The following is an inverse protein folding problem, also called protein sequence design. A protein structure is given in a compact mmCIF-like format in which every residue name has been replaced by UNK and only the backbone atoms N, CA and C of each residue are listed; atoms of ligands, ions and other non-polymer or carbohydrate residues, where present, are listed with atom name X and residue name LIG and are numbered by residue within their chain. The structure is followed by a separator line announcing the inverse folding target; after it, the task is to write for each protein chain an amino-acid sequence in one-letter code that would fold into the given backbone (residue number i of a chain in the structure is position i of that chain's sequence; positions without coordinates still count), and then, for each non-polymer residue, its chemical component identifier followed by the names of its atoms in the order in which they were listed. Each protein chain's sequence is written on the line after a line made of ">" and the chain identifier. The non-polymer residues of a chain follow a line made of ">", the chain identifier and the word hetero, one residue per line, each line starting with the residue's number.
data_IF_166536604747
#
_entry.id   IF_166536604747
#
_cell.length_a   1.000
_cell.length_b   1.000
_cell.length_c   1.000
_cell.angle_alpha   90.00
_cell.angle_beta   90.00
_cell.angle_gamma   90.00
#
_symmetry.space_group_name_H-M   'P 1'
#
loop_
_entity.id
_entity.type
_entity.pdbx_description
1 polymer ?
#
# COMPACT_ATOMS: atom_id res chain seq x y z
N UNK A 1 4.09 0.12 77.50
CA UNK A 1 4.88 1.43 75.74
C UNK A 1 4.41 0.25 74.74
N UNK A 2 3.37 0.33 74.18
CA UNK A 2 3.29 -0.13 73.06
C UNK A 2 3.47 0.55 71.87
N UNK A 3 4.45 0.27 71.12
CA UNK A 3 4.95 1.27 69.96
C UNK A 3 3.84 0.59 68.73
N UNK A 4 3.45 1.61 68.17
CA UNK A 4 2.33 1.55 66.73
C UNK A 4 3.21 1.43 65.65
N UNK A 5 3.45 0.17 65.09
CA UNK A 5 3.96 0.62 63.70
C UNK A 5 3.47 0.60 62.84
N UNK A 6 3.01 1.60 61.91
CA UNK A 6 2.04 2.16 61.16
C UNK A 6 2.50 1.54 59.42
N UNK A 7 2.30 0.46 58.98
CA UNK A 7 3.06 0.06 57.75
C UNK A 7 2.17 0.80 56.53
N UNK A 8 2.90 1.14 56.11
CA UNK A 8 2.26 2.21 54.53
C UNK A 8 3.09 1.38 53.82
N UNK A 9 1.51 0.85 53.26
CA UNK A 9 1.49 0.34 51.83
C UNK A 9 1.27 1.07 50.63
N UNK A 10 2.81 1.20 50.00
CA UNK A 10 2.81 1.83 48.66
C UNK A 10 1.75 1.32 47.81
N UNK A 11 0.78 1.55 46.95
CA UNK A 11 0.18 0.85 45.97
C UNK A 11 0.94 1.71 44.89
N UNK A 12 1.56 0.91 44.40
CA UNK A 12 2.02 1.45 43.19
C UNK A 12 1.45 1.03 41.79
N UNK A 13 0.33 2.19 41.15
CA UNK A 13 -0.02 1.72 39.83
C UNK A 13 1.14 1.80 38.55
N UNK A 14 0.89 0.95 38.82
CA UNK A 14 1.25 0.28 37.22
C UNK A 14 0.74 0.81 35.88
N UNK A 15 0.96 1.79 35.36
CA UNK A 15 0.09 2.77 34.25
C UNK A 15 0.59 1.50 33.20
N UNK A 16 -0.33 0.88 32.55
CA UNK A 16 -0.28 -0.20 31.37
C UNK A 16 -0.52 0.70 30.09
N UNK A 17 0.56 1.35 29.34
CA UNK A 17 0.33 2.27 28.39
C UNK A 17 0.07 0.92 27.07
N UNK A 18 -1.24 1.09 26.95
CA UNK A 18 -1.84 0.50 25.82
C UNK A 18 -1.12 0.90 24.30
N UNK A 19 -0.24 0.22 24.02
CA UNK A 19 0.34 -0.02 22.84
C UNK A 19 -0.47 -0.27 21.32
N UNK A 20 -0.93 0.99 20.99
CA UNK A 20 -1.77 1.11 19.52
C UNK A 20 -0.85 0.36 18.24
N UNK A 21 -0.72 -1.21 18.72
CA UNK A 21 0.00 -1.92 17.62
C UNK A 21 -0.56 -2.07 16.15
N UNK A 22 -0.18 -0.96 15.42
CA UNK A 22 -0.56 -0.82 13.95
C UNK A 22 -0.07 -1.65 13.29
N UNK A 23 -1.33 -2.14 12.55
CA UNK A 23 -1.51 -3.80 11.58
C UNK A 23 0.00 -3.55 10.52
N UNK A 24 0.87 -4.38 11.28
CA UNK A 24 1.89 -4.40 10.55
C UNK A 24 1.60 -5.06 8.64
N UNK A 25 1.87 -4.25 7.94
CA UNK A 25 1.92 -3.73 6.27
C UNK A 25 2.03 -5.59 5.68
N UNK A 26 3.47 -5.93 6.19
CA UNK A 26 3.61 -7.29 5.81
C UNK A 26 3.28 -8.34 6.25
N UNK A 27 1.56 -8.48 7.06
CA UNK A 27 0.85 -9.91 7.56
C UNK A 27 -0.13 -9.38 6.09
N UNK A 28 -0.80 -8.70 5.81
CA UNK A 28 -1.46 -8.73 4.65
C UNK A 28 -1.47 -9.48 3.80
N UNK A 29 -2.01 -10.25 3.64
CA UNK A 29 -2.92 -11.64 2.40
C UNK A 29 -2.68 -10.68 1.22
N UNK A 30 -1.89 -10.62 0.16
CA UNK A 30 -2.32 -10.53 -1.10
C UNK A 30 -1.86 -11.29 -2.17
N UNK A 31 -2.79 -11.55 -3.46
CA UNK A 31 -2.73 -12.97 -4.25
C UNK A 31 -2.02 -11.94 -5.50
N UNK A 32 -1.25 -12.73 -6.09
CA UNK A 32 -0.70 -12.40 -7.31
C UNK A 32 -1.57 -12.02 -8.91
N UNK A 33 -1.46 -11.67 -9.63
CA UNK A 33 -2.41 -11.77 -11.15
C UNK A 33 -2.37 -13.23 -11.68
N UNK A 34 -1.67 -14.34 -11.04
CA UNK A 34 -1.73 -15.72 -11.45
C UNK A 34 -2.44 -16.68 -10.48
N UNK A 35 -2.83 -15.67 -9.58
CA UNK A 35 -3.40 -16.25 -8.50
C UNK A 35 -3.04 -16.57 -7.38
N UNK A 36 -1.52 -16.88 -7.62
CA UNK A 36 -0.61 -17.10 -6.43
C UNK A 36 0.04 -16.03 -5.22
N UNK A 37 0.39 -16.83 -3.79
CA UNK A 37 0.39 -15.60 -2.60
C UNK A 37 1.54 -14.51 -3.60
N UNK A 38 0.92 -13.42 -2.83
CA UNK A 38 2.21 -12.14 -3.36
C UNK A 38 2.66 -11.65 -1.74
N UNK A 39 3.47 -12.55 -1.11
CA UNK A 39 4.10 -12.07 0.05
C UNK A 39 5.16 -10.75 0.11
N UNK A 40 4.36 -9.99 0.81
CA UNK A 40 5.07 -7.99 0.53
C UNK A 40 6.34 -8.69 1.39
N UNK A 41 6.57 -9.82 2.39
CA UNK A 41 7.34 -9.51 3.43
C UNK A 41 8.85 -9.57 2.28
N UNK A 42 8.74 -10.07 1.63
CA UNK A 42 9.98 -10.09 0.81
C UNK A 42 10.56 -8.72 -0.07
N UNK A 43 9.80 -7.65 0.24
CA UNK A 43 9.69 -6.48 0.20
C UNK A 43 10.23 -5.62 0.89
N UNK A 44 10.61 -6.73 2.25
CA UNK A 44 11.21 -5.59 3.35
C UNK A 44 12.85 -5.42 2.98
N UNK A 45 12.97 -3.79 3.71
CA UNK A 45 14.33 -2.79 3.42
C UNK A 45 14.23 -2.45 2.01
N UNK A 46 12.89 -2.65 1.10
CA UNK A 46 12.60 -1.34 -0.21
C UNK A 46 11.63 -0.65 0.31
N UNK A 47 11.31 0.71 -0.02
CA UNK A 47 10.39 1.32 -0.56
C UNK A 47 9.23 0.64 -1.63
N UNK A 48 8.15 0.95 -0.99
CA UNK A 48 7.02 -0.13 -1.79
C UNK A 48 6.13 0.90 -2.88
N UNK A 49 5.52 1.52 -3.61
CA UNK A 49 4.95 2.14 -4.27
C UNK A 49 3.43 1.44 -5.09
N UNK A 50 2.21 1.37 -4.25
CA UNK A 50 1.06 1.05 -4.56
C UNK A 50 0.31 1.87 -5.71
N UNK A 51 -0.26 0.89 -6.96
CA UNK A 51 -1.17 2.20 -7.55
C UNK A 51 -1.80 1.25 -7.99
N UNK A 52 -3.67 1.32 -7.86
CA UNK A 52 -4.67 1.22 -8.30
C UNK A 52 -4.41 1.43 -9.68
N UNK A 53 -4.67 0.41 -10.55
CA UNK A 53 -4.62 0.62 -12.31
C UNK A 53 -5.78 0.48 -12.81
N UNK A 54 -6.02 0.37 -14.36
CA UNK A 54 -6.50 0.10 -14.95
C UNK A 54 -6.69 0.80 -16.51
N UNK A 55 -6.98 -0.70 -17.54
CA UNK A 55 -6.48 -0.63 -18.39
C UNK A 55 -7.50 0.12 -19.68
N UNK A 56 -8.83 0.93 -18.97
CA UNK A 56 -8.96 1.83 -20.37
C UNK A 56 -9.50 3.07 -19.65
N UNK A 57 -8.05 3.28 -19.03
CA UNK A 57 -8.07 4.88 -18.14
C UNK A 57 -7.66 5.82 -18.95
N UNK A 58 -7.68 7.09 -18.75
CA UNK A 58 -7.14 8.23 -19.26
C UNK A 58 -6.08 8.54 -18.87
N UNK A 59 -5.52 7.98 -18.08
CA UNK A 59 -4.21 7.74 -17.14
C UNK A 59 -3.85 6.59 -17.49
N UNK A 60 -4.07 5.67 -17.89
CA UNK A 60 -3.61 4.36 -18.74
C UNK A 60 -1.91 4.86 -19.19
N UNK A 61 -1.38 5.65 -19.36
CA UNK A 61 0.09 5.48 -20.40
C UNK A 61 0.66 6.12 -19.54
N UNK A 62 0.20 6.18 -17.98
CA UNK A 62 1.33 6.33 -17.01
C UNK A 62 1.73 4.62 -16.09
N UNK A 63 1.67 3.56 -17.03
CA UNK A 63 2.46 2.47 -16.92
C UNK A 63 3.79 2.51 -17.53
N UNK A 64 3.89 3.09 -18.32
CA UNK A 64 5.37 3.90 -18.77
C UNK A 64 6.10 4.49 -18.36
N UNK A 65 5.36 5.04 -17.66
CA UNK A 65 6.02 5.79 -16.42
C UNK A 65 6.24 5.30 -14.65
N UNK A 66 5.78 4.05 -14.55
CA UNK A 66 5.59 3.19 -13.76
C UNK A 66 6.60 2.45 -13.93
N UNK A 67 6.73 1.49 -14.90
CA UNK A 67 7.78 1.30 -15.17
C UNK A 67 9.21 1.41 -15.68
N UNK A 68 9.53 2.81 -15.89
CA UNK A 68 10.31 3.44 -15.68
C UNK A 68 10.84 3.79 -14.65
N UNK A 69 9.98 4.00 -13.68
CA UNK A 69 10.02 3.93 -12.46
C UNK A 69 10.82 2.73 -11.27
N UNK A 70 10.04 2.23 -11.78
CA UNK A 70 10.70 0.34 -11.26
C UNK A 70 12.23 -0.13 -11.91
N UNK A 71 12.48 0.10 -13.01
CA UNK A 71 13.65 0.20 -13.82
C UNK A 71 14.53 0.51 -12.99
N UNK A 72 14.89 2.03 -12.78
CA UNK A 72 15.73 2.86 -12.73
C UNK A 72 16.05 2.98 -10.97
N UNK A 73 15.14 2.73 -10.25
CA UNK A 73 14.89 2.54 -8.80
C UNK A 73 14.98 1.20 -8.37
N UNK A 74 15.13 -0.05 -8.87
CA UNK A 74 14.73 -1.35 -8.81
C UNK A 74 15.60 -2.07 -7.64
N UNK A 75 17.02 -1.04 -7.25
CA UNK A 75 17.18 -1.76 -5.81
C UNK A 75 16.94 -1.09 -4.69
N UNK A 76 16.07 -0.42 -4.74
CA UNK A 76 15.50 0.65 -3.63
C UNK A 76 14.26 0.75 -3.36
N UNK A 77 13.36 0.47 -4.48
CA UNK A 77 11.94 0.53 -4.42
C UNK A 77 11.25 -0.66 -5.81
N UNK A 78 10.06 -0.96 -4.68
CA UNK A 78 9.23 -2.09 -5.87
C UNK A 78 8.10 -0.92 -6.30
N UNK A 79 7.55 -1.15 -7.09
CA UNK A 79 6.14 -1.09 -7.73
C UNK A 79 5.07 -2.56 -7.94
N UNK A 80 4.03 -1.66 -6.93
CA UNK A 80 2.69 -3.09 -6.87
C UNK A 80 1.59 -2.35 -7.47
N UNK A 81 1.08 -3.01 -8.95
CA UNK A 81 -0.10 -2.73 -9.43
C UNK A 81 -1.33 -3.45 -8.87
N UNK A 82 -2.77 -2.76 -8.69
CA UNK A 82 -3.53 -2.97 -7.99
C UNK A 82 -4.80 -2.99 -9.13
N UNK A 83 -4.54 -3.86 -9.75
CA UNK A 83 -5.79 -3.88 -10.97
C UNK A 83 -7.30 -3.68 -9.73
N UNK A 84 -8.30 -2.60 -10.55
CA UNK A 84 -9.26 -2.42 -10.20
C UNK A 84 -10.25 -1.30 -11.31
N UNK A 85 -11.47 -2.64 -11.07
CA UNK A 85 -12.82 -2.09 -11.77
C UNK A 85 -13.76 -0.87 -11.27
N UNK A 86 -13.45 -0.30 -9.84
CA UNK A 86 -14.24 0.60 -9.10
C UNK A 86 -14.45 2.06 -10.03
N UNK A 87 -13.58 2.22 -10.73
CA UNK A 87 -13.72 3.74 -10.95
C UNK A 87 -14.26 3.57 -12.90
N UNK A 88 -15.47 4.03 -12.95
CA UNK A 88 -16.28 3.83 -14.76
C UNK A 88 -15.93 2.29 -15.27
N UNK A 89 -15.96 1.67 -14.61
CA UNK A 89 -16.13 -0.11 -15.51
C UNK A 89 -14.31 -0.03 -16.01
N UNK A 90 -13.30 0.49 -15.70
CA UNK A 90 -12.19 0.63 -16.70
C UNK A 90 -11.21 -0.43 -16.84
N UNK A 91 -11.28 -1.11 -15.86
CA UNK A 91 -10.42 -2.93 -15.43
C UNK A 91 -11.84 -3.57 -15.85
N UNK A 92 -12.38 -4.05 -16.57
CA UNK A 92 -13.06 -5.09 -17.23
C UNK A 92 -12.65 -6.59 -17.15
N UNK A 93 -11.46 -6.48 -17.93
CA UNK A 93 -10.51 -7.66 -17.96
C UNK A 93 -10.55 -8.59 -17.06
N UNK A 94 -10.15 -9.93 -17.88
CA UNK A 94 -9.59 -11.27 -16.60
C UNK A 94 -8.03 -10.61 -16.02
N UNK A 95 -7.68 -11.87 -15.15
CA UNK A 95 -6.75 -11.94 -14.69
C UNK A 95 -5.65 -11.89 -16.13
N UNK A 96 -5.55 -12.80 -16.73
CA UNK A 96 -5.12 -13.11 -18.12
C UNK A 96 -5.03 -11.71 -19.20
N UNK A 97 -6.21 -11.23 -19.18
CA UNK A 97 -6.58 -9.80 -19.90
C UNK A 97 -5.69 -8.75 -19.82
N UNK A 98 -6.00 -8.76 -18.55
CA UNK A 98 -4.54 -7.13 -17.88
C UNK A 98 -3.51 -7.59 -17.76
N UNK A 99 -2.91 -9.01 -17.20
CA UNK A 99 -1.32 -9.17 -17.68
C UNK A 99 -0.50 -9.10 -19.17
N UNK A 100 -1.59 -9.93 -19.98
CA UNK A 100 -1.27 -9.35 -20.96
C UNK A 100 -0.89 -8.43 -21.84
N UNK A 101 -2.38 -7.17 -21.72
CA UNK A 101 -2.31 -5.83 -21.72
C UNK A 101 -1.14 -5.49 -21.01
N UNK A 102 -0.66 -5.33 -20.08
CA UNK A 102 0.41 -4.55 -19.37
C UNK A 102 1.38 -4.71 -19.96
N UNK A 103 1.72 -6.38 -19.94
CA UNK A 103 3.06 -6.97 -20.60
C UNK A 103 3.27 -6.47 -22.19
N UNK A 104 2.48 -6.46 -23.31
CA UNK A 104 2.59 -6.03 -24.30
C UNK A 104 2.44 -5.05 -24.82
N UNK A 105 1.67 -4.32 -24.25
CA UNK A 105 1.93 -2.47 -24.37
C UNK A 105 2.78 -1.60 -23.85
N UNK A 106 3.21 -1.90 -22.53
CA UNK A 106 3.95 -1.24 -21.67
C UNK A 106 5.19 -1.93 -21.09
N UNK A 107 5.35 -3.17 -21.55
CA UNK A 107 6.33 -3.86 -20.92
C UNK A 107 7.04 -4.45 -19.64
N UNK A 108 5.58 -4.10 -18.99
CA UNK A 108 5.23 -4.35 -17.21
C UNK A 108 5.70 -5.79 -16.64
N UNK A 109 6.94 -5.52 -16.57
CA UNK A 109 7.85 -6.30 -15.36
C UNK A 109 7.50 -6.03 -13.58
N UNK A 110 7.30 -5.15 -13.24
CA UNK A 110 6.53 -5.09 -11.37
C UNK A 110 5.39 -6.27 -11.50
N UNK A 111 5.30 -6.46 -10.24
CA UNK A 111 4.19 -6.75 -9.86
C UNK A 111 2.76 -6.34 -10.23
N UNK A 112 2.08 -7.15 -10.72
CA UNK A 112 0.36 -7.13 -10.95
C UNK A 112 -0.35 -8.18 -9.51
N UNK A 113 -1.18 -7.53 -8.79
CA UNK A 113 -2.12 -8.34 -8.12
C UNK A 113 -3.42 -8.90 -8.76
N UNK A 114 -4.21 -9.97 -8.28
CA UNK A 114 -5.51 -9.77 -8.86
C UNK A 114 -6.11 -8.70 -8.66
N UNK A 115 -7.40 -8.94 -9.34
CA UNK A 115 -8.45 -6.99 -9.42
C UNK A 115 -8.56 -7.39 -7.80
N UNK A 116 -8.96 -6.16 -7.50
CA UNK A 116 -9.17 -5.70 -5.93
C UNK A 116 -10.18 -4.63 -5.64
N UNK A 117 -11.25 -4.53 -4.67
CA UNK A 117 -11.73 -3.58 -4.42
C UNK A 117 -11.05 -2.59 -3.92
N UNK A 118 -10.95 -1.28 -3.71
CA UNK A 118 -10.11 -0.31 -3.16
C UNK A 118 -10.87 0.75 -2.30
N UNK A 119 -12.20 0.16 -2.50
CA UNK A 119 -13.05 1.24 -1.38
C UNK A 119 -14.55 0.35 -1.24
N UNK A 120 -15.49 0.84 -0.37
CA UNK A 120 -16.38 0.38 -0.27
C UNK A 120 -16.90 -1.08 0.65
N UNK A 121 -17.72 -1.28 1.49
CA UNK A 121 -17.66 -2.31 1.98
C UNK A 121 -17.06 -3.84 2.00
N UNK A 122 -16.71 -3.62 0.40
CA UNK A 122 -15.75 -4.99 -0.01
C UNK A 122 -14.26 -4.78 -0.01
N UNK A 123 -13.75 -3.70 0.56
CA UNK A 123 -12.74 -2.79 0.42
C UNK A 123 -11.43 -3.67 0.63
N UNK A 124 -10.48 -4.42 -0.18
CA UNK A 124 -9.29 -5.41 0.78
C UNK A 124 -8.41 -4.50 1.78
N UNK A 125 -8.24 -5.65 2.13
CA UNK A 125 -7.42 -4.98 3.81
C UNK A 125 -5.82 -4.34 3.75
N UNK A 126 -5.37 -4.50 2.59
CA UNK A 126 -4.35 -3.46 1.85
C UNK A 126 -4.75 -2.32 1.32
N UNK A 127 -5.78 -2.02 0.76
CA UNK A 127 -6.21 -0.43 1.11
C UNK A 127 -6.75 0.14 2.25
N UNK A 128 -7.79 -1.05 3.13
CA UNK A 128 -8.20 -0.74 4.25
C UNK A 128 -6.75 0.54 5.33
N UNK A 129 -6.13 -0.59 5.33
CA UNK A 129 -4.09 0.03 5.86
C UNK A 129 -4.19 1.32 5.05
N UNK A 130 -3.93 1.08 3.44
CA UNK A 130 -3.46 2.40 3.16
C UNK A 130 -4.23 3.27 3.36
N UNK A 131 -5.17 3.44 3.34
CA UNK A 131 -6.44 4.44 3.44
C UNK A 131 -6.78 5.10 5.08
N UNK A 132 -6.50 3.95 5.96
CA UNK A 132 -7.28 4.49 7.68
C UNK A 132 -5.92 4.67 8.43
N UNK A 133 -5.82 5.82 9.26
CA UNK A 133 -5.22 6.08 10.22
C UNK A 133 -5.13 5.54 11.33
N UNK A 134 -6.05 4.88 11.64
CA UNK A 134 -6.41 3.63 12.38
C UNK A 134 -5.17 2.95 12.27
N UNK A 135 -4.84 2.37 11.18
CA UNK A 135 -4.19 0.99 10.61
C UNK A 135 -2.99 1.40 10.15
N UNK A 136 -2.63 2.52 9.43
CA UNK A 136 -1.38 2.89 8.97
C UNK A 136 -0.78 3.58 9.96
N UNK A 137 -1.03 4.47 11.35
CA UNK A 137 -0.67 5.37 12.13
C UNK A 137 -0.28 6.20 11.62
N UNK A 138 -0.43 6.91 10.29
CA UNK A 138 -0.04 7.99 9.45
C UNK A 138 -0.92 8.80 9.40
N UNK A 139 -1.75 8.57 8.03
CA UNK A 139 -3.06 9.75 7.75
C UNK A 139 -4.45 8.87 7.19
N UNK A 140 -5.41 9.38 7.49
CA UNK A 140 -6.38 9.30 6.48
C UNK A 140 -6.54 10.07 5.12
N UNK A 141 -6.76 8.56 4.39
CA UNK A 141 -6.86 9.15 2.83
C UNK A 141 -8.37 8.34 2.08
N UNK A 142 -8.71 9.01 1.15
CA UNK A 142 -9.60 8.15 0.30
C UNK A 142 -9.64 8.12 -1.48
N UNK A 143 -9.57 6.97 -1.90
CA UNK A 143 -8.67 6.62 -3.23
C UNK A 143 -9.85 7.08 -4.32
N UNK A 144 -9.65 8.28 -5.24
CA UNK A 144 -10.52 9.32 -5.79
C UNK A 144 -10.69 8.38 -7.50
N UNK A 145 -9.59 8.04 -7.70
CA UNK A 145 -9.56 7.63 -8.91
C UNK A 145 -8.34 6.35 -9.79
N UNK A 146 -8.63 5.69 -10.57
CA UNK A 146 -7.16 5.19 -10.88
C UNK A 146 -6.36 6.01 -11.02
N UNK A 147 -4.78 5.10 -11.00
CA UNK A 147 -3.91 5.43 -10.75
C UNK A 147 -3.38 6.50 -9.55
N UNK A 148 -3.92 6.57 -8.49
CA UNK A 148 -3.58 6.93 -7.08
C UNK A 148 -2.36 5.97 -6.55
N UNK A 149 -1.63 6.75 -5.96
CA UNK A 149 -0.51 5.60 -5.69
C UNK A 149 0.01 6.27 -3.97
N UNK A 150 0.52 5.16 -3.58
CA UNK A 150 0.52 5.10 -2.15
C UNK A 150 2.01 4.87 -2.12
N UNK A 151 2.94 5.50 -1.65
CA UNK A 151 4.41 5.24 -0.95
C UNK A 151 4.43 4.70 0.68
N UNK A 152 4.94 3.83 -0.04
CA UNK A 152 5.64 2.88 1.98
C UNK A 152 6.90 2.97 2.18
N UNK A 153 7.72 3.46 2.87
CA UNK A 153 9.08 3.44 3.43
C UNK A 153 9.62 2.15 3.28
N UNK A 154 10.88 1.59 3.67
CA UNK A 154 11.64 0.64 3.79
C UNK A 154 11.58 -0.19 4.76
N UNK A 155 10.81 0.40 6.15
CA UNK A 155 10.11 -0.54 7.19
C UNK A 155 8.69 -0.74 7.15
N UNK A 156 8.07 -0.47 6.33
CA UNK A 156 6.45 -0.39 5.71
C UNK A 156 5.57 0.55 7.03
N UNK A 157 6.60 1.95 6.85
CA UNK A 157 5.36 2.56 6.80
C UNK A 157 4.76 3.36 5.70
N UNK A 158 3.57 3.80 5.70
CA UNK A 158 2.85 4.65 5.17
C UNK A 158 4.25 6.09 4.92
N UNK A 159 4.09 6.60 4.18
CA UNK A 159 4.91 7.90 3.57
C UNK A 159 4.03 9.25 3.35
N UNK A 160 3.27 8.70 2.09
CA UNK A 160 2.64 9.61 1.50
C UNK A 160 1.70 9.06 0.25
N UNK A 161 0.59 9.43 0.03
CA UNK A 161 -0.07 9.37 -1.62
C UNK A 161 -0.16 9.96 -2.24
N UNK A 162 -0.34 10.17 -3.59
CA UNK A 162 -0.46 11.19 -4.73
C UNK A 162 -1.52 10.65 -5.68
N UNK A 163 -2.57 11.90 -5.73
CA UNK A 163 -3.52 11.07 -6.77
C UNK A 163 -2.93 11.28 -8.49
N UNK A 164 -4.14 10.58 -9.05
CA UNK A 164 -3.76 10.27 -10.41
C UNK A 164 -3.42 11.41 -11.33
N UNK A 165 -3.19 12.39 -10.87
CA UNK A 165 -2.54 13.61 -12.15
C UNK A 165 -1.33 13.69 -11.46
N UNK A 166 -0.79 13.19 -10.17
CA UNK A 166 1.14 12.87 -10.35
C UNK A 166 1.51 12.33 -11.13
N UNK A 167 2.21 12.37 -11.89
CA UNK A 167 3.32 11.67 -12.83
C UNK A 167 4.15 10.60 -12.45
N UNK A 168 4.37 9.52 -12.79
CA UNK A 168 4.82 8.55 -11.95
C UNK A 168 6.81 8.94 -11.55
N UNK A 169 7.21 9.61 -12.46
CA UNK A 169 8.65 10.15 -12.62
C UNK A 169 8.57 11.71 -12.01
N UNK A 170 7.34 12.17 -11.50
CA UNK A 170 7.46 13.70 -10.94
C UNK A 170 8.41 13.60 -9.83
N UNK A 171 9.35 14.82 -9.73
CA UNK A 171 10.28 15.43 -8.52
C UNK A 171 9.43 15.10 -7.12
N UNK A 172 7.64 14.88 -7.00
CA UNK A 172 6.96 14.75 -5.78
C UNK A 172 7.35 13.64 -5.06
N UNK A 173 7.58 11.99 -6.35
CA UNK A 173 7.92 10.97 -5.74
C UNK A 173 9.45 10.45 -5.41
N UNK A 174 9.98 11.05 -6.44
CA UNK A 174 11.57 10.93 -6.47
C UNK A 174 12.40 11.12 -5.42
N UNK A 175 12.11 12.77 -5.16
CA UNK A 175 12.57 12.84 -3.71
C UNK A 175 12.93 12.47 -2.60
N UNK A 176 11.35 11.18 -2.73
CA UNK A 176 11.28 10.70 -1.66
C UNK A 176 11.60 9.11 -1.56
N UNK A 177 12.27 9.06 -2.61
CA UNK A 177 13.19 7.42 -2.97
C UNK A 177 14.74 7.74 -2.84
#
# INVERSE_FOLDING_TARGET
>A
MLSKIFLCLLLTCTMATAQNTTASLYNISLTDISGSPLDLSQYKGKKILFVNVASKCGFTSQYDGLQELYKTYKDKLVVIGLPCNQFGGQEPGTAKEIESFCRANYGVDFPLSSKIEVKGASQHPIYKWLTSKSQNGVMDSTVRWNFQKYLVDENGQLIDYFYSTTKPMSSKIIKLL
#
